data_IF_388138216886
#
_entry.id   IF_388138216886
#
_cell.length_a   1.000
_cell.length_b   1.000
_cell.length_c   1.000
_cell.angle_alpha   90.00
_cell.angle_beta   90.00
_cell.angle_gamma   90.00
#
_symmetry.space_group_name_H-M   'P 1'
#
loop_
_entity.id
_entity.type
_entity.pdbx_description
1 polymer ?
#
# COMPACT_ATOMS: atom_id res chain seq x y z
N UNK A 1 -0.50 -7.01 -62.92
CA UNK A 1 -0.28 -6.01 -61.50
C UNK A 1 -1.13 -5.02 -61.72
N UNK A 2 -1.88 -3.83 -60.94
CA UNK A 2 -2.22 -2.68 -61.13
C UNK A 2 -3.42 -2.97 -59.57
N UNK A 3 -2.63 -2.03 -58.79
CA UNK A 3 -3.46 -2.26 -57.56
C UNK A 3 -4.33 -0.77 -58.00
N UNK A 4 -6.35 -1.00 -57.56
CA UNK A 4 -7.01 -0.30 -57.44
C UNK A 4 -6.82 0.66 -55.77
N UNK A 5 -6.60 2.21 -56.41
CA UNK A 5 -6.33 3.01 -55.29
C UNK A 5 -7.77 3.25 -54.54
N UNK A 6 -7.97 2.91 -53.78
CA UNK A 6 -9.02 2.91 -52.37
C UNK A 6 -9.09 3.97 -51.73
N UNK A 7 -9.49 5.24 -51.77
CA UNK A 7 -9.47 6.16 -51.30
C UNK A 7 -9.67 5.53 -49.78
N UNK A 8 -8.74 5.73 -48.66
CA UNK A 8 -9.05 5.30 -47.59
C UNK A 8 -9.67 7.19 -47.14
N UNK A 9 -11.30 6.89 -46.73
CA UNK A 9 -11.63 8.13 -45.83
C UNK A 9 -11.06 7.98 -44.45
N UNK A 10 -9.77 8.99 -44.17
CA UNK A 10 -9.43 9.27 -43.07
C UNK A 10 -10.40 10.07 -42.26
N UNK A 11 -11.28 9.18 -41.13
CA UNK A 11 -12.10 10.14 -40.78
C UNK A 11 -11.45 10.58 -39.76
N UNK A 12 -11.30 12.76 -39.67
CA UNK A 12 -11.45 13.07 -39.10
C UNK A 12 -11.96 13.12 -38.03
N UNK A 13 -11.16 12.64 -37.11
CA UNK A 13 -11.49 12.84 -35.54
C UNK A 13 -11.68 14.53 -35.62
N UNK A 14 -12.47 15.16 -35.53
CA UNK A 14 -13.17 16.16 -34.90
C UNK A 14 -12.59 16.31 -33.76
N UNK A 15 -12.00 17.54 -33.79
CA UNK A 15 -11.34 17.94 -32.33
C UNK A 15 -12.25 18.40 -31.71
N UNK A 16 -12.64 17.31 -30.49
CA UNK A 16 -14.20 18.29 -29.35
C UNK A 16 -13.26 19.51 -29.35
N UNK A 17 -13.61 20.86 -29.67
CA UNK A 17 -13.81 22.04 -29.17
C UNK A 17 -13.31 22.08 -27.68
N UNK A 18 -12.12 21.77 -27.30
CA UNK A 18 -12.02 22.52 -25.55
C UNK A 18 -12.91 23.28 -25.42
N UNK A 19 -14.17 23.68 -25.06
CA UNK A 19 -15.22 24.51 -24.64
C UNK A 19 -14.44 25.72 -24.05
N UNK A 20 -14.48 26.77 -24.96
CA UNK A 20 -14.10 28.19 -24.42
C UNK A 20 -14.73 28.24 -22.94
N UNK A 21 -13.55 27.94 -21.94
CA UNK A 21 -13.69 28.33 -20.53
C UNK A 21 -14.38 29.52 -20.26
N UNK A 22 -15.57 29.90 -20.10
CA UNK A 22 -15.92 30.70 -19.39
C UNK A 22 -15.79 30.91 -18.51
N UNK A 23 -15.38 32.29 -17.82
CA UNK A 23 -14.98 32.39 -16.47
C UNK A 23 -16.18 32.46 -16.08
N UNK A 24 -16.93 31.81 -15.33
CA UNK A 24 -17.62 31.71 -14.09
C UNK A 24 -18.33 33.83 -13.80
N UNK A 25 -18.80 34.19 -14.44
CA UNK A 25 -19.15 35.75 -14.40
C UNK A 25 -20.26 35.94 -13.48
N UNK A 26 -20.91 35.53 -12.64
CA UNK A 26 -21.68 35.15 -11.34
C UNK A 26 -21.40 34.16 -9.93
N UNK A 27 -21.48 34.60 -8.51
CA UNK A 27 -21.23 33.58 -7.94
C UNK A 27 -22.28 32.57 -7.87
N UNK A 28 -23.36 32.94 -8.66
CA UNK A 28 -24.87 32.19 -8.98
C UNK A 28 -24.16 31.07 -9.48
N UNK A 29 -23.64 31.30 -11.04
CA UNK A 29 -23.25 30.37 -12.00
C UNK A 29 -22.40 29.28 -11.87
N UNK A 30 -21.42 29.81 -10.45
CA UNK A 30 -20.48 29.03 -9.61
C UNK A 30 -21.09 27.77 -8.96
N UNK A 31 -21.96 28.22 -8.05
CA UNK A 31 -23.28 27.35 -7.45
C UNK A 31 -23.43 26.10 -8.18
N UNK A 32 -24.51 26.71 -9.14
CA UNK A 32 -24.92 25.54 -10.49
C UNK A 32 -24.20 25.06 -10.75
N UNK A 33 -22.91 25.23 -11.33
CA UNK A 33 -21.87 24.47 -11.76
C UNK A 33 -21.50 23.62 -11.10
N UNK A 34 -20.90 23.81 -9.52
CA UNK A 34 -20.80 23.07 -8.70
C UNK A 34 -21.88 22.01 -8.09
N UNK A 35 -23.21 22.25 -7.95
CA UNK A 35 -24.42 21.31 -7.43
C UNK A 35 -24.50 20.51 -8.86
N UNK A 36 -24.20 20.57 -10.10
CA UNK A 36 -24.23 19.82 -11.42
C UNK A 36 -22.96 18.85 -11.08
N UNK A 37 -22.08 19.17 -10.76
CA UNK A 37 -20.73 18.56 -10.57
C UNK A 37 -21.35 17.17 -9.43
N UNK A 38 -21.79 17.82 -8.66
CA UNK A 38 -21.90 17.31 -7.35
C UNK A 38 -22.64 15.96 -7.33
N UNK A 39 -23.75 16.44 -8.53
CA UNK A 39 -24.59 15.33 -8.85
C UNK A 39 -24.04 14.71 -9.78
N UNK A 40 -23.23 14.73 -10.31
CA UNK A 40 -22.95 13.75 -11.31
C UNK A 40 -21.93 12.71 -10.88
N UNK A 41 -21.12 13.34 -9.47
CA UNK A 41 -20.30 12.37 -8.92
C UNK A 41 -20.79 11.55 -7.85
N UNK A 42 -22.27 11.93 -7.75
CA UNK A 42 -23.59 11.09 -6.46
C UNK A 42 -23.41 10.07 -7.37
N UNK A 43 -24.44 10.61 -8.43
CA UNK A 43 -24.76 9.11 -9.65
C UNK A 43 -23.60 8.10 -10.22
N UNK A 44 -22.44 9.03 -10.59
CA UNK A 44 -20.73 8.21 -10.68
C UNK A 44 -20.82 7.21 -9.32
N UNK A 45 -20.77 7.35 -8.32
CA UNK A 45 -20.83 6.98 -7.02
C UNK A 45 -21.94 5.67 -6.67
N UNK A 46 -22.71 6.50 -6.78
CA UNK A 46 -24.04 5.26 -6.78
C UNK A 46 -23.97 3.59 -7.67
N UNK A 47 -23.52 4.29 -9.18
CA UNK A 47 -23.22 2.86 -9.65
C UNK A 47 -22.19 2.54 -9.35
N UNK A 48 -21.32 2.80 -8.61
CA UNK A 48 -20.44 2.15 -8.26
C UNK A 48 -20.61 1.14 -7.07
N UNK A 49 -21.35 1.75 -5.87
CA UNK A 49 -21.84 0.72 -4.98
C UNK A 49 -22.85 -0.33 -5.20
N UNK A 50 -23.68 -0.19 -6.17
CA UNK A 50 -24.53 -0.79 -6.85
C UNK A 50 -24.23 -2.24 -7.60
N UNK A 51 -22.24 -2.21 -7.84
CA UNK A 51 -21.62 -3.11 -8.55
C UNK A 51 -21.36 -4.06 -7.27
N UNK A 52 -21.08 -3.02 -6.41
CA UNK A 52 -20.58 -3.88 -4.76
C UNK A 52 -21.62 -4.74 -3.74
N UNK A 53 -23.03 -4.42 -4.18
CA UNK A 53 -23.82 -5.01 -2.96
C UNK A 53 -24.32 -6.30 -3.57
N UNK A 54 -23.35 -7.56 -4.60
CA UNK A 54 -23.43 -8.47 -4.61
C UNK A 54 -22.59 -9.53 -4.38
N UNK A 55 -21.67 -9.29 -3.02
CA UNK A 55 -20.43 -9.68 -2.90
C UNK A 55 -20.07 -9.81 -1.37
N UNK A 56 -20.85 -10.62 -0.32
CA UNK A 56 -20.63 -10.57 1.26
C UNK A 56 -19.28 -10.87 1.27
N UNK A 57 -19.04 -10.24 2.55
CA UNK A 57 -17.52 -10.86 3.24
C UNK A 57 -17.35 -11.90 3.52
N UNK A 58 -16.30 -12.51 3.04
CA UNK A 58 -15.59 -13.48 3.78
C UNK A 58 -14.00 -13.40 3.28
N UNK A 59 -13.06 -13.96 4.33
CA UNK A 59 -11.58 -14.55 3.93
C UNK A 59 -11.86 -16.08 4.34
N UNK A 60 -10.81 -16.33 3.00
CA UNK A 60 -10.61 -17.42 2.73
C UNK A 60 -10.05 -18.12 1.47
N UNK A 61 -8.64 -18.10 1.22
CA UNK A 61 -7.88 -19.13 0.76
C UNK A 61 -7.88 -19.68 -0.48
N UNK A 62 -6.61 -19.42 -1.31
CA UNK A 62 -5.69 -20.62 -2.09
C UNK A 62 -6.27 -21.30 -3.40
N UNK A 63 -6.44 -21.21 -4.88
CA UNK A 63 -5.41 -22.35 -5.41
C UNK A 63 -5.27 -21.78 -6.68
N UNK A 64 -4.32 -22.75 -7.11
CA UNK A 64 -3.11 -22.51 -8.29
C UNK A 64 -3.65 -21.60 -9.27
N UNK A 65 -2.91 -21.23 -9.81
CA UNK A 65 -1.15 -21.63 -10.71
C UNK A 65 -1.87 -22.16 -11.68
N UNK A 66 -1.17 -21.75 -13.50
CA UNK A 66 -0.84 -21.94 -14.03
C UNK A 66 -1.06 -21.04 -15.60
N UNK A 67 0.08 -20.55 -15.88
CA UNK A 67 0.71 -19.88 -16.85
C UNK A 67 -0.24 -20.00 -18.27
N UNK A 68 -0.58 -18.41 -18.88
CA UNK A 68 0.36 -18.42 -19.90
C UNK A 68 -0.12 -17.27 -20.82
N UNK A 69 1.20 -16.10 -21.41
CA UNK A 69 1.38 -14.80 -21.85
C UNK A 69 0.92 -13.54 -21.38
N UNK A 70 1.93 -12.52 -21.06
CA UNK A 70 3.08 -12.75 -21.24
C UNK A 70 3.57 -11.87 -22.23
N UNK A 71 3.18 -10.86 -22.17
CA UNK A 71 3.89 -9.46 -22.92
C UNK A 71 3.62 -8.58 -23.00
N UNK A 72 2.92 -7.60 -21.76
CA UNK A 72 2.36 -5.84 -22.11
C UNK A 72 3.10 -5.51 -20.80
N UNK A 73 3.34 -6.36 -19.49
CA UNK A 73 3.70 -5.35 -18.31
C UNK A 73 5.19 -4.97 -18.37
N UNK A 74 6.28 -5.84 -19.21
CA UNK A 74 7.72 -5.50 -19.56
C UNK A 74 7.75 -4.24 -20.25
N UNK A 75 7.41 -3.83 -21.43
CA UNK A 75 7.08 -3.07 -22.11
C UNK A 75 6.70 -1.52 -21.16
N UNK A 76 5.86 -1.96 -20.51
CA UNK A 76 5.46 -0.26 -19.78
C UNK A 76 6.51 0.48 -18.66
N UNK A 77 7.30 -0.91 -18.32
CA UNK A 77 8.37 -0.49 -17.59
C UNK A 77 9.46 0.09 -18.06
N UNK A 78 9.93 -0.59 -19.22
CA UNK A 78 10.92 -0.51 -20.28
C UNK A 78 11.21 1.03 -20.92
N UNK A 79 9.45 1.59 -21.29
CA UNK A 79 9.10 2.65 -21.93
C UNK A 79 9.51 3.71 -20.91
N UNK A 80 8.94 3.39 -19.71
CA UNK A 80 8.90 4.47 -18.81
C UNK A 80 10.37 4.80 -18.64
N UNK A 81 11.22 3.79 -18.03
CA UNK A 81 12.52 3.75 -17.77
C UNK A 81 13.75 4.21 -18.86
N UNK A 82 13.32 4.13 -20.24
CA UNK A 82 13.90 4.66 -21.43
C UNK A 82 13.31 6.39 -21.68
N UNK A 83 12.44 6.55 -20.83
CA UNK A 83 11.55 8.41 -21.20
C UNK A 83 12.34 8.83 -20.05
N UNK A 84 12.51 8.33 -18.87
CA UNK A 84 13.04 9.38 -17.90
C UNK A 84 14.76 9.34 -18.55
N UNK A 85 15.34 8.14 -19.04
CA UNK A 85 17.19 8.64 -19.46
C UNK A 85 16.95 8.86 -20.31
N UNK A 86 15.93 9.18 -21.51
CA UNK A 86 16.12 10.58 -22.29
C UNK A 86 15.29 11.62 -21.83
N UNK A 87 14.99 12.11 -21.13
CA UNK A 87 14.73 13.65 -20.58
C UNK A 87 16.08 14.28 -20.17
N UNK A 88 16.94 12.83 -19.65
CA UNK A 88 18.06 13.45 -19.07
C UNK A 88 19.52 13.41 -19.67
N UNK A 89 19.14 13.35 -21.34
CA UNK A 89 20.12 13.83 -22.23
C UNK A 89 19.72 14.82 -23.04
N UNK A 90 19.20 15.54 -23.01
CA UNK A 90 18.43 16.72 -23.83
C UNK A 90 18.54 17.57 -22.90
N UNK A 91 19.35 18.25 -22.35
CA UNK A 91 19.84 19.24 -21.69
C UNK A 91 21.09 19.94 -22.30
N UNK A 92 22.01 19.69 -22.61
CA UNK A 92 22.95 20.32 -23.60
C UNK A 92 22.95 20.14 -24.59
N UNK A 93 22.99 21.29 -25.58
CA UNK A 93 22.83 21.30 -27.12
C UNK A 93 21.98 22.36 -27.50
N UNK A 94 22.69 23.72 -27.30
CA UNK A 94 22.35 24.55 -27.49
C UNK A 94 23.43 25.45 -27.71
N UNK A 95 24.06 25.40 -29.65
CA UNK A 95 25.06 25.48 -30.36
C UNK A 95 24.44 26.88 -30.82
N UNK A 96 24.95 28.20 -30.18
CA UNK A 96 25.15 29.82 -30.47
C UNK A 96 26.50 29.30 -31.28
N UNK A 97 26.46 29.96 -32.59
CA UNK A 97 27.43 30.15 -33.07
C UNK A 97 28.19 31.59 -33.60
N UNK A 98 29.25 31.66 -32.86
CA UNK A 98 30.22 32.90 -32.94
C UNK A 98 31.26 32.53 -33.15
N UNK A 99 31.32 33.36 -34.79
CA UNK A 99 32.51 33.11 -34.97
C UNK A 99 34.00 34.00 -34.38
N UNK A 100 35.16 33.04 -34.44
CA UNK A 100 36.21 33.45 -34.18
C UNK A 100 37.48 32.75 -34.45
N UNK A 101 38.37 33.76 -34.91
CA UNK A 101 39.68 33.72 -36.23
C UNK A 101 40.65 32.44 -35.07
N UNK A 102 41.62 31.70 -36.58
CA UNK A 102 42.41 30.71 -36.00
C UNK A 102 43.47 30.89 -35.30
N UNK A 103 43.54 30.96 -34.02
CA UNK A 103 44.55 30.47 -33.10
C UNK A 103 45.46 29.17 -33.50
N UNK A 104 46.48 29.55 -33.00
CA UNK A 104 47.60 28.35 -34.02
C UNK A 104 47.51 26.94 -32.95
N UNK A 105 47.30 25.87 -33.80
CA UNK A 105 47.45 24.76 -33.79
C UNK A 105 48.53 24.10 -32.00
N UNK A 106 48.46 24.19 -30.93
CA UNK A 106 49.29 23.79 -30.09
C UNK A 106 49.74 22.49 -30.42
N UNK A 107 51.01 21.60 -30.67
CA UNK A 107 51.40 20.21 -30.56
C UNK A 107 51.11 19.19 -30.01
N UNK A 108 50.60 18.42 -30.17
CA UNK A 108 50.64 16.87 -28.72
C UNK A 108 49.08 16.55 -28.31
N UNK A 109 49.33 15.79 -27.59
CA UNK A 109 47.97 15.29 -26.80
C UNK A 109 47.51 16.45 -25.65
N UNK A 110 48.12 17.49 -25.30
CA UNK A 110 47.83 18.17 -24.17
C UNK A 110 46.74 19.41 -24.29
N UNK A 111 46.02 19.20 -25.75
CA UNK A 111 44.78 19.92 -25.88
C UNK A 111 43.67 18.60 -25.57
N UNK A 112 43.83 17.83 -25.57
CA UNK A 112 42.72 16.87 -25.36
C UNK A 112 41.98 16.56 -23.80
N UNK A 113 42.95 17.06 -23.10
CA UNK A 113 42.43 16.60 -21.58
C UNK A 113 42.09 18.03 -20.87
N UNK A 114 40.55 18.00 -20.96
CA UNK A 114 39.93 19.07 -20.38
C UNK A 114 40.21 18.73 -18.85
N UNK A 115 41.33 19.71 -17.85
CA UNK A 115 41.41 20.01 -17.16
C UNK A 115 40.30 20.35 -16.38
N UNK A 116 39.34 20.10 -15.83
CA UNK A 116 38.56 20.27 -15.01
C UNK A 116 38.93 20.37 -13.70
N UNK A 117 40.07 21.37 -13.55
CA UNK A 117 40.50 21.79 -12.20
C UNK A 117 39.30 22.86 -11.26
N UNK A 118 38.49 22.62 -10.01
CA UNK A 118 37.74 23.26 -9.74
C UNK A 118 38.10 24.11 -9.37
N UNK A 119 39.84 23.81 -8.63
CA UNK A 119 40.06 25.29 -8.03
C UNK A 119 40.99 26.11 -9.50
N UNK A 120 40.91 25.80 -10.34
CA UNK A 120 41.46 26.86 -11.65
C UNK A 120 40.40 28.03 -11.67
N UNK A 121 41.38 29.27 -10.53
CA UNK A 121 40.61 30.67 -10.76
C UNK A 121 40.92 31.40 -11.50
N UNK A 122 40.17 31.62 -12.64
CA UNK A 122 40.22 32.54 -13.86
C UNK A 122 40.31 33.77 -13.77
N UNK A 123 41.45 34.73 -13.44
CA UNK A 123 41.53 35.23 -13.01
C UNK A 123 40.76 36.50 -13.89
N UNK A 124 39.81 37.00 -13.83
CA UNK A 124 39.53 38.22 -14.83
C UNK A 124 39.31 39.48 -13.78
N UNK A 125 40.18 40.65 -14.52
CA UNK A 125 40.10 41.26 -14.11
C UNK A 125 38.66 42.52 -13.64
N UNK A 126 38.32 42.01 -12.71
CA UNK A 126 36.91 42.78 -12.37
C UNK A 126 37.84 44.59 -11.99
N UNK A 127 37.11 45.00 -12.35
CA UNK A 127 37.40 46.73 -11.42
C UNK A 127 36.70 46.57 -10.28
N UNK A 128 36.96 47.21 -9.35
CA UNK A 128 36.69 47.40 -7.75
C UNK A 128 34.93 48.02 -7.96
N UNK A 129 35.06 49.88 -8.92
CA UNK A 129 34.24 50.36 -9.27
C UNK A 129 33.03 49.53 -9.77
N UNK A 130 33.12 48.33 -10.41
CA UNK A 130 31.88 47.67 -10.89
C UNK A 130 31.58 46.20 -10.10
N UNK A 131 32.04 46.18 -9.03
CA UNK A 131 31.23 45.21 -7.85
C UNK A 131 30.38 45.97 -6.77
N UNK A 132 30.31 47.40 -6.56
CA UNK A 132 29.29 48.26 -5.97
C UNK A 132 28.02 48.86 -6.67
N UNK A 133 28.29 48.69 -8.34
CA UNK A 133 27.35 49.02 -8.80
C UNK A 133 26.60 47.52 -9.52
N UNK A 134 27.39 46.57 -9.28
CA UNK A 134 26.66 45.41 -9.35
C UNK A 134 25.46 44.96 -7.99
N UNK A 135 24.62 46.32 -7.63
CA UNK A 135 23.58 46.06 -6.88
C UNK A 135 22.90 45.04 -8.34
N UNK A 136 22.18 44.24 -7.68
CA UNK A 136 21.47 43.10 -8.66
C UNK A 136 20.35 44.52 -9.42
N UNK A 137 20.43 43.94 -10.72
CA UNK A 137 19.24 45.01 -11.44
C UNK A 137 18.25 44.64 -10.79
N UNK A 138 16.88 45.67 -10.59
CA UNK A 138 16.08 45.56 -9.68
C UNK A 138 15.24 44.86 -10.47
N UNK A 139 14.70 43.21 -9.76
CA UNK A 139 13.89 42.18 -10.49
C UNK A 139 12.67 42.26 -11.01
N UNK A 140 12.63 41.88 -12.24
CA UNK A 140 11.51 42.07 -13.10
C UNK A 140 10.02 41.73 -12.42
N UNK A 141 9.14 42.12 -12.33
CA UNK A 141 8.08 42.19 -11.20
C UNK A 141 8.03 40.41 -11.04
N UNK A 142 7.71 39.77 -12.70
CA UNK A 142 8.04 38.48 -12.37
C UNK A 142 9.12 37.51 -11.79
N UNK A 143 10.21 38.08 -11.93
CA UNK A 143 10.97 37.39 -11.03
C UNK A 143 11.04 37.84 -9.63
N UNK A 144 10.31 38.90 -9.21
CA UNK A 144 10.33 38.81 -7.95
C UNK A 144 8.96 38.10 -7.36
N UNK A 145 8.18 38.05 -8.08
CA UNK A 145 7.03 37.12 -7.63
C UNK A 145 7.28 35.50 -8.03
N UNK A 146 8.07 34.99 -9.06
CA UNK A 146 8.76 33.69 -8.85
C UNK A 146 9.51 33.46 -7.50
N UNK A 147 10.84 34.20 -7.00
CA UNK A 147 11.05 34.28 -6.09
C UNK A 147 10.61 34.18 -4.75
N UNK A 148 9.40 34.95 -4.74
CA UNK A 148 8.38 34.89 -3.58
C UNK A 148 7.97 33.59 -3.48
N UNK A 149 7.38 32.87 -4.62
CA UNK A 149 6.47 31.80 -4.29
C UNK A 149 7.39 30.75 -4.54
N UNK A 150 9.05 30.76 -4.43
CA UNK A 150 10.13 29.89 -4.06
C UNK A 150 10.00 29.89 -2.61
N UNK A 151 10.08 31.12 -2.04
CA UNK A 151 10.67 31.24 -0.96
C UNK A 151 9.33 30.59 0.19
N UNK A 152 8.34 31.16 -0.67
CA UNK A 152 6.90 30.82 0.02
C UNK A 152 6.73 29.11 0.63
N UNK A 153 6.88 28.45 -0.72
CA UNK A 153 6.90 26.72 -0.84
C UNK A 153 8.13 26.08 0.16
N UNK A 154 9.37 27.32 0.15
CA UNK A 154 10.75 26.56 1.01
C UNK A 154 10.12 26.80 2.49
N UNK A 155 9.38 27.96 2.77
CA UNK A 155 9.27 28.10 4.45
C UNK A 155 7.59 26.99 4.55
N UNK A 156 6.80 26.46 3.45
CA UNK A 156 6.02 25.34 3.53
C UNK A 156 6.35 24.17 4.31
N UNK A 157 7.43 23.74 3.25
CA UNK A 157 8.39 22.60 3.27
C UNK A 157 9.12 22.97 4.56
N UNK A 158 9.22 23.27 5.01
CA UNK A 158 10.23 23.84 6.50
C UNK A 158 9.85 23.60 7.30
N UNK A 159 8.26 24.27 7.42
CA UNK A 159 7.19 24.04 8.55
C UNK A 159 6.36 22.42 8.55
N UNK A 160 6.60 21.91 7.58
CA UNK A 160 5.88 20.66 7.03
C UNK A 160 6.92 19.63 7.95
N UNK A 161 8.18 19.88 7.17
CA UNK A 161 9.19 19.17 8.15
C UNK A 161 9.38 18.87 9.50
N UNK A 162 9.55 20.34 10.05
CA UNK A 162 9.84 20.56 11.41
C UNK A 162 7.97 20.28 12.27
N UNK A 163 6.78 19.69 11.41
CA UNK A 163 5.83 18.92 11.86
C UNK A 163 4.64 20.12 12.46
N UNK A 164 4.69 21.04 12.51
CA UNK A 164 4.12 22.48 12.41
C UNK A 164 2.84 22.63 11.37
N UNK A 165 2.94 22.01 10.39
CA UNK A 165 1.97 21.87 9.25
C UNK A 165 0.52 21.01 10.48
N UNK A 166 -0.74 21.28 9.56
CA UNK A 166 -1.86 20.56 10.28
C UNK A 166 -1.66 19.29 9.70
N UNK A 167 -1.22 18.73 8.04
CA UNK A 167 -1.10 18.12 7.16
C UNK A 167 -0.12 16.96 8.20
N UNK A 168 0.98 17.30 8.43
CA UNK A 168 2.29 16.37 9.23
C UNK A 168 1.37 16.06 10.40
N UNK A 169 0.83 16.82 11.40
CA UNK A 169 -0.04 16.31 12.60
C UNK A 169 -1.24 15.47 12.47
N UNK A 170 -1.71 15.40 11.26
CA UNK A 170 -2.52 14.28 11.16
C UNK A 170 -2.66 13.11 10.66
N UNK A 171 -0.91 13.04 9.80
CA UNK A 171 -0.42 12.03 9.29
C UNK A 171 0.18 11.78 10.24
N UNK A 172 0.93 11.91 11.35
CA UNK A 172 1.52 11.65 12.53
C UNK A 172 0.33 10.97 13.65
N UNK A 173 -0.49 11.68 14.05
CA UNK A 173 -1.49 10.75 14.75
C UNK A 173 -2.14 9.21 13.60
N UNK A 174 -2.47 9.54 12.74
CA UNK A 174 -2.55 8.37 11.75
C UNK A 174 -1.43 7.19 12.10
N UNK A 175 -0.61 7.34 11.93
CA UNK A 175 0.59 6.80 11.97
C UNK A 175 0.55 6.00 13.39
N UNK A 176 0.66 7.21 14.67
CA UNK A 176 0.76 6.59 15.76
C UNK A 176 -0.70 5.36 16.04
N UNK A 177 -2.01 5.81 15.75
CA UNK A 177 -2.99 4.95 16.00
C UNK A 177 -2.80 3.62 15.35
N UNK A 178 -2.24 3.68 14.28
CA UNK A 178 -1.49 2.22 13.45
C UNK A 178 -0.55 1.26 14.57
N UNK A 179 0.24 2.39 14.79
CA UNK A 179 1.14 1.95 15.81
C UNK A 179 0.46 1.95 17.51
N UNK A 180 -0.32 2.12 17.19
CA UNK A 180 -1.41 1.71 18.88
C UNK A 180 -2.18 0.95 18.52
N UNK A 181 -2.53 0.40 17.46
CA UNK A 181 -3.13 -0.70 16.86
C UNK A 181 -2.76 -2.05 16.98
N UNK A 182 -1.33 -2.16 16.39
CA UNK A 182 -0.78 -2.63 16.12
C UNK A 182 -0.18 -3.25 17.43
N UNK A 183 0.25 -2.62 18.59
CA UNK A 183 1.02 -2.82 19.58
C UNK A 183 -0.18 -3.85 20.38
N UNK A 184 -1.46 -3.14 20.52
CA UNK A 184 -2.40 -3.57 21.65
C UNK A 184 -2.57 -5.22 20.70
N UNK A 185 -2.24 -5.40 19.32
CA UNK A 185 -3.15 -6.77 18.58
C UNK A 185 -1.24 -7.90 19.20
N UNK A 186 -0.43 -7.08 19.21
CA UNK A 186 1.08 -7.53 20.01
C UNK A 186 0.25 -8.44 21.06
N UNK A 187 -0.29 -7.77 22.10
CA UNK A 187 -0.27 -7.63 23.55
C UNK A 187 -1.16 -8.27 23.55
N UNK A 188 -2.38 -8.49 22.55
CA UNK A 188 -3.44 -9.35 22.96
C UNK A 188 -3.50 -10.98 22.35
N UNK A 189 -2.37 -10.79 21.56
CA UNK A 189 -1.51 -12.12 21.15
C UNK A 189 -0.50 -12.66 21.77
N UNK A 190 -0.10 -12.03 22.91
CA UNK A 190 1.13 -12.66 23.98
C UNK A 190 0.16 -13.01 24.95
N UNK A 191 -1.09 -12.32 25.70
CA UNK A 191 -1.99 -12.54 26.51
C UNK A 191 -2.47 -13.76 26.41
N UNK A 192 -3.29 -14.62 24.81
CA UNK A 192 -3.77 -15.42 24.48
C UNK A 192 -2.70 -16.47 24.57
N UNK A 193 -1.59 -16.48 24.10
CA UNK A 193 -0.72 -17.41 23.53
C UNK A 193 -0.16 -17.74 25.40
N UNK A 194 -0.23 -17.18 26.63
CA UNK A 194 0.24 -17.20 27.83
C UNK A 194 -1.12 -17.61 28.12
N UNK A 195 -2.42 -17.50 28.25
CA UNK A 195 -3.37 -18.37 28.45
C UNK A 195 -3.89 -19.54 28.21
N UNK A 196 -3.26 -19.85 26.62
CA UNK A 196 -3.73 -20.86 26.25
C UNK A 196 -2.29 -21.81 26.91
N UNK A 197 -0.93 -21.55 27.22
CA UNK A 197 0.19 -22.20 28.00
C UNK A 197 -0.18 -22.59 29.05
N UNK A 198 -1.04 -21.87 29.82
CA UNK A 198 -1.48 -21.80 31.38
C UNK A 198 -2.50 -23.23 31.21
N UNK A 199 -3.42 -22.97 29.98
CA UNK A 199 -4.77 -23.63 29.94
C UNK A 199 -4.42 -24.89 29.85
N UNK A 200 -3.01 -25.27 28.75
CA UNK A 200 -2.26 -26.62 28.83
C UNK A 200 -1.67 -26.95 29.70
N UNK A 201 -1.04 -26.45 30.22
CA UNK A 201 -0.11 -26.56 31.74
C UNK A 201 -1.55 -27.38 32.50
N UNK A 202 -2.38 -27.00 32.94
CA UNK A 202 -3.45 -27.24 33.81
C UNK A 202 -4.04 -28.69 33.56
N UNK A 203 -4.60 -28.37 31.85
CA UNK A 203 -4.75 -29.69 31.18
C UNK A 203 -3.72 -31.05 31.54
N UNK A 204 -2.52 -30.39 31.08
CA UNK A 204 -1.69 -31.69 31.41
C UNK A 204 -1.55 -31.81 32.79
N UNK A 205 -1.18 -31.13 33.13
CA UNK A 205 -1.50 -31.50 35.42
C UNK A 205 -2.62 -32.32 35.57
N UNK A 206 -3.84 -32.03 34.91
CA UNK A 206 -4.98 -32.71 35.22
C UNK A 206 -4.88 -34.33 34.46
N UNK A 207 -4.42 -34.56 33.78
CA UNK A 207 -4.13 -36.04 32.80
C UNK A 207 -3.24 -36.30 33.34
N UNK A 208 -1.95 -35.94 34.09
CA UNK A 208 -0.66 -36.45 34.66
C UNK A 208 -1.57 -36.89 36.20
N UNK A 209 -2.82 -35.93 36.73
CA UNK A 209 -3.34 -36.52 38.19
C UNK A 209 -4.13 -37.77 38.01
N UNK A 210 -5.23 -37.89 36.66
CA UNK A 210 -5.73 -38.77 36.62
C UNK A 210 -5.37 -40.29 36.24
N UNK A 211 -4.04 -39.89 34.94
CA UNK A 211 -3.25 -41.22 35.21
C UNK A 211 -2.71 -41.99 35.85
N UNK A 212 -1.88 -40.90 37.30
CA UNK A 212 -1.74 -41.22 38.41
C UNK A 212 -2.87 -41.82 39.80
N UNK A 213 -4.13 -41.36 39.18
CA UNK A 213 -5.05 -42.13 40.14
C UNK A 213 -5.46 -43.07 39.16
N UNK A 214 -5.35 -43.45 38.34
CA UNK A 214 -5.71 -45.09 37.55
C UNK A 214 -4.86 -45.62 37.83
N UNK A 215 -3.43 -45.32 37.51
CA UNK A 215 -2.21 -46.30 38.33
C UNK A 215 -2.24 -47.21 39.73
N UNK A 216 -2.90 -46.06 40.42
CA UNK A 216 -3.24 -46.57 41.77
C UNK A 216 -4.81 -47.40 42.15
N UNK A 217 -5.21 -47.07 41.45
CA UNK A 217 -6.02 -47.73 41.13
C UNK A 217 -6.80 -49.11 40.23
N UNK A 218 -5.63 -49.68 39.77
CA UNK A 218 -5.63 -51.02 39.33
C UNK A 218 -5.12 -51.83 40.38
N UNK A 219 -5.37 -51.91 41.52
CA UNK A 219 -5.79 -52.90 42.51
C UNK A 219 -7.03 -53.20 43.07
N UNK A 220 -7.78 -52.36 42.61
CA UNK A 220 -9.48 -52.60 42.89
C UNK A 220 -10.42 -52.06 41.87
N UNK A 221 -10.90 -52.60 41.09
CA UNK A 221 -12.44 -52.56 40.64
C UNK A 221 -12.53 -52.61 38.98
N UNK A 222 -12.96 -54.59 38.77
CA UNK A 222 -13.56 -54.85 37.41
C UNK A 222 -14.66 -54.16 37.42
N UNK A 223 -14.93 -53.28 36.59
CA UNK A 223 -16.01 -52.79 35.88
C UNK A 223 -15.50 -52.54 34.33
N UNK A 224 -16.51 -53.50 33.24
CA UNK A 224 -15.77 -53.39 31.93
C UNK A 224 -16.11 -51.90 30.89
N UNK A 225 -16.11 -51.09 31.14
CA UNK A 225 -16.05 -50.39 30.36
C UNK A 225 -15.58 -48.94 30.72
N UNK A 226 -15.25 -47.54 29.64
CA UNK A 226 -14.89 -46.40 29.99
C UNK A 226 -15.62 -45.76 30.86
N UNK A 227 -15.12 -44.58 31.77
CA UNK A 227 -15.69 -44.16 33.12
C UNK A 227 -17.07 -42.97 32.47
N UNK A 228 -17.79 -43.00 33.43
CA UNK A 228 -19.13 -42.23 33.40
C UNK A 228 -18.28 -40.96 32.87
N UNK A 229 -19.15 -40.05 32.64
CA UNK A 229 -18.77 -38.44 32.05
C UNK A 229 -20.34 -37.81 32.57
N UNK A 230 -19.90 -36.86 33.26
CA UNK A 230 -21.36 -35.64 33.88
C UNK A 230 -21.57 -34.86 32.69
N UNK A 231 -22.88 -34.24 32.93
CA UNK A 231 -23.61 -33.94 31.87
C UNK A 231 -23.03 -32.23 31.65
N UNK A 232 -22.34 -31.70 32.69
CA UNK A 232 -21.88 -30.44 32.50
C UNK A 232 -20.21 -30.60 32.05
N UNK A 233 -19.49 -31.49 32.18
CA UNK A 233 -18.26 -31.84 31.41
C UNK A 233 -18.34 -32.07 29.63
N UNK A 234 -19.36 -33.01 29.69
CA UNK A 234 -19.60 -33.17 27.89
C UNK A 234 -19.84 -31.73 27.42
N UNK A 235 -20.97 -31.21 28.19
CA UNK A 235 -21.03 -29.85 27.78
C UNK A 235 -19.89 -28.80 27.28
N UNK A 236 -18.77 -28.77 28.10
CA UNK A 236 -17.76 -27.99 28.08
C UNK A 236 -16.41 -28.36 27.18
N UNK A 237 -16.89 -29.66 26.67
CA UNK A 237 -15.55 -30.27 26.03
C UNK A 237 -15.69 -29.93 24.47
N UNK A 238 -14.35 -29.71 24.01
CA UNK A 238 -13.94 -29.32 22.70
C UNK A 238 -14.82 -30.11 21.54
N UNK A 239 -15.16 -29.89 20.37
CA UNK A 239 -15.23 -30.88 19.40
C UNK A 239 -14.61 -32.21 19.11
N UNK A 240 -13.12 -31.96 18.96
CA UNK A 240 -12.14 -32.98 19.01
C UNK A 240 -12.41 -34.11 20.18
N UNK A 241 -12.66 -33.30 21.26
CA UNK A 241 -12.60 -34.10 22.55
C UNK A 241 -13.97 -35.37 22.52
N UNK A 242 -15.10 -34.33 22.29
CA UNK A 242 -16.12 -35.50 22.27
C UNK A 242 -16.04 -36.20 20.67
N UNK A 243 -15.41 -36.31 19.72
CA UNK A 243 -15.46 -37.17 18.35
C UNK A 243 -14.18 -38.28 19.29
N UNK A 244 -13.17 -37.94 20.49
CA UNK A 244 -12.51 -39.21 20.86
C UNK A 244 -13.35 -39.97 22.17
N UNK A 245 -14.69 -39.10 22.99
CA UNK A 245 -15.39 -39.58 23.81
C UNK A 245 -16.43 -40.73 22.82
N UNK A 246 -16.40 -40.48 21.65
CA UNK A 246 -17.31 -40.95 20.93
C UNK A 246 -16.68 -42.40 20.22
N UNK A 247 -15.66 -42.09 19.87
CA UNK A 247 -14.75 -43.49 19.51
C UNK A 247 -14.73 -44.22 20.30
N UNK A 248 -13.78 -43.83 21.85
CA UNK A 248 -13.76 -44.64 22.93
C UNK A 248 -15.28 -45.47 23.24
N UNK A 249 -16.44 -45.47 23.33
CA UNK A 249 -17.47 -45.82 23.07
C UNK A 249 -18.20 -46.26 21.65
N UNK A 250 -17.55 -46.12 21.07
CA UNK A 250 -17.94 -46.75 19.77
C UNK A 250 -18.96 -46.39 18.94
N UNK A 251 -19.45 -45.16 19.23
CA UNK A 251 -20.29 -44.33 18.71
C UNK A 251 -20.39 -43.14 17.28
N UNK A 252 -21.00 -42.84 16.65
CA UNK A 252 -20.53 -42.32 15.50
C UNK A 252 -20.10 -40.58 15.73
N UNK A 253 -19.17 -40.52 15.05
CA UNK A 253 -17.94 -39.38 15.44
C UNK A 253 -18.70 -38.30 14.37
N UNK A 254 -19.62 -38.47 13.29
CA UNK A 254 -20.40 -37.80 12.10
C UNK A 254 -21.27 -36.59 12.94
N UNK A 255 -21.05 -35.29 12.48
CA UNK A 255 -22.21 -34.63 12.65
C UNK A 255 -21.24 -33.09 13.51
N UNK A 256 -22.04 -31.86 13.64
CA UNK A 256 -21.93 -30.93 14.36
C UNK A 256 -21.36 -31.03 15.66
N UNK A 257 -20.75 -30.28 16.43
CA UNK A 257 -20.93 -30.47 18.08
C UNK A 257 -21.85 -30.49 18.85
N UNK A 258 -23.05 -30.05 18.68
CA UNK A 258 -24.44 -30.25 19.40
C UNK A 258 -25.22 -31.47 19.09
N UNK A 259 -24.65 -32.05 17.76
CA UNK A 259 -25.11 -33.69 17.74
C UNK A 259 -24.30 -34.53 18.06
N UNK A 260 -22.77 -34.20 18.42
CA UNK A 260 -21.87 -35.38 19.08
C UNK A 260 -21.98 -34.82 20.76
N UNK A 261 -22.66 -33.69 20.62
CA UNK A 261 -22.81 -33.94 22.22
C UNK A 261 -23.93 -34.20 22.62
N UNK A 262 -25.01 -34.22 22.05
CA UNK A 262 -26.32 -35.20 22.23
C UNK A 262 -25.91 -36.46 22.24
N UNK A 263 -25.57 -37.47 21.68
CA UNK A 263 -25.28 -37.98 21.35
C UNK A 263 -24.32 -38.94 22.58
N UNK A 264 -23.72 -37.96 22.92
CA UNK A 264 -22.90 -38.78 24.08
C UNK A 264 -23.81 -38.72 25.19
N UNK A 265 -24.25 -37.69 25.94
CA UNK A 265 -25.67 -37.60 26.98
C UNK A 265 -26.73 -38.79 26.73
N UNK A 266 -26.85 -39.04 25.43
CA UNK A 266 -27.92 -40.03 25.13
C UNK A 266 -27.50 -41.37 25.39
N UNK A 267 -26.41 -41.71 25.64
CA UNK A 267 -25.35 -42.54 25.71
C UNK A 267 -25.21 -42.85 26.97
N UNK A 268 -24.60 -41.83 28.04
CA UNK A 268 -24.46 -41.84 29.49
C UNK A 268 -25.55 -41.94 30.50
N UNK A 269 -26.80 -41.73 29.55
CA UNK A 269 -28.20 -40.94 30.13
C UNK A 269 -28.66 -43.00 29.95
N UNK A 270 -28.42 -44.06 29.38
CA UNK A 270 -28.70 -44.92 28.64
C UNK A 270 -27.93 -46.20 29.56
N UNK A 271 -26.73 -46.04 30.95
CA UNK A 271 -26.26 -46.71 30.96
C UNK A 271 -25.69 -46.28 32.34
#
# INVERSE_FOLDING_TARGET
MGRDKGKGKRGGHGGRGGGKKFTAQSAEEIEINNARIDAYEKARNARRADSDDEGGEGEGETTGGGDEQGTEGAKAKAEREAMEAGVRGLSVGGEEYEDSEPEAKRKGASGLIETSNPNAVSTRNIKIKDMNSAAAAPQTRREREAAEKEAAAARYRKRHEQGLTEEYKKDMARLEEVKRRRAEAKEKEEEKKRLEEETQKEIDKQKARVAAANKSSSSSSSTSGPPKLDKITIKKMKPALLKEALKERGLDIQGNAKALTKRLMDFEEKR
#
